data_IF_156618805173
#
_entry.id   IF_156618805173
#
_cell.length_a   1.000
_cell.length_b   1.000
_cell.length_c   1.000
_cell.angle_alpha   90.00
_cell.angle_beta   90.00
_cell.angle_gamma   90.00
#
_symmetry.space_group_name_H-M   'P 1'
#
loop_
_entity.id
_entity.type
_entity.pdbx_description
1 polymer ?
#
# COMPACT_ATOMS: atom_id res chain seq x y z
N UNK A 1 -0.08 -3.36 30.77
CA UNK A 1 -0.73 -2.41 29.33
C UNK A 1 -1.34 -3.43 28.48
N UNK A 2 -2.41 -2.80 28.16
CA UNK A 2 -3.16 -3.32 27.13
C UNK A 2 -2.46 -3.21 25.52
N UNK A 3 -2.81 -4.19 24.44
CA UNK A 3 -2.02 -4.80 23.55
C UNK A 3 -2.27 -3.50 22.46
N UNK A 4 -3.70 -2.64 22.95
CA UNK A 4 -3.70 -1.39 21.45
C UNK A 4 -3.50 -0.46 21.84
N UNK A 5 -2.39 -0.42 23.24
CA UNK A 5 -1.97 0.32 23.62
C UNK A 5 -0.29 0.55 23.24
N UNK A 6 0.19 -0.63 23.54
CA UNK A 6 1.55 -1.34 22.84
C UNK A 6 1.33 -0.75 21.02
N UNK A 7 0.56 -1.04 20.50
CA UNK A 7 0.44 -1.09 19.11
C UNK A 7 0.29 0.48 19.06
N UNK A 8 -0.55 0.96 19.75
CA UNK A 8 -0.74 3.11 19.44
C UNK A 8 0.70 3.65 19.88
N UNK A 9 1.11 3.17 20.82
CA UNK A 9 2.72 3.29 21.28
C UNK A 9 4.19 2.81 19.77
N UNK A 10 3.69 1.37 19.52
CA UNK A 10 4.69 1.05 18.34
C UNK A 10 4.53 2.05 17.23
N UNK A 11 3.21 2.37 16.67
CA UNK A 11 3.19 2.91 15.59
C UNK A 11 3.70 4.57 15.56
N UNK A 12 3.94 4.82 17.12
CA UNK A 12 4.40 6.72 16.93
C UNK A 12 5.43 6.80 17.17
N UNK A 13 5.99 5.56 17.50
CA UNK A 13 7.50 5.44 17.62
C UNK A 13 8.22 5.34 16.39
N UNK A 14 7.63 4.60 15.55
CA UNK A 14 8.05 4.11 13.82
C UNK A 14 7.36 5.15 13.28
N UNK A 15 6.77 5.97 13.53
CA UNK A 15 6.75 7.05 12.01
C UNK A 15 7.53 7.80 12.67
N UNK A 16 7.95 8.02 13.64
CA UNK A 16 9.05 8.74 13.91
C UNK A 16 10.78 8.33 13.61
N UNK A 17 10.91 7.20 13.57
CA UNK A 17 12.09 6.57 12.98
C UNK A 17 12.13 6.48 11.28
N UNK A 18 11.14 6.51 10.87
CA UNK A 18 10.87 6.48 9.14
C UNK A 18 10.95 7.39 8.29
N UNK A 19 10.61 8.13 9.23
CA UNK A 19 10.42 9.66 8.61
C UNK A 19 11.92 10.48 8.45
N UNK A 20 12.91 9.56 9.57
CA UNK A 20 14.45 10.27 9.74
C UNK A 20 15.09 9.27 8.73
N UNK A 21 14.74 8.17 8.19
CA UNK A 21 15.44 7.54 7.41
C UNK A 21 15.04 6.96 5.96
N UNK A 22 15.76 7.49 5.07
CA UNK A 22 14.98 7.39 3.35
C UNK A 22 14.95 5.82 2.78
N UNK A 23 15.83 5.55 3.42
CA UNK A 23 15.33 4.07 2.92
C UNK A 23 14.28 3.37 3.44
N UNK A 24 14.36 3.59 4.92
CA UNK A 24 13.28 2.52 5.89
C UNK A 24 12.07 3.48 4.90
N UNK A 25 11.59 4.59 4.53
CA UNK A 25 10.61 5.37 4.53
C UNK A 25 10.25 4.64 2.66
N UNK A 26 11.54 4.53 1.73
CA UNK A 26 11.36 3.85 0.93
C UNK A 26 10.73 2.08 0.86
N UNK A 27 10.91 1.59 1.83
CA UNK A 27 10.61 0.67 1.86
C UNK A 27 8.97 0.54 2.33
N UNK A 28 8.80 1.28 3.61
CA UNK A 28 7.47 1.60 3.64
C UNK A 28 6.53 1.70 2.52
N UNK A 29 6.86 2.84 1.56
CA UNK A 29 6.31 3.26 0.37
C UNK A 29 5.83 1.82 -0.04
N UNK A 30 7.00 0.64 -0.55
CA UNK A 30 6.91 -0.26 -1.33
C UNK A 30 5.86 -1.25 -0.68
N UNK A 31 5.68 -1.43 0.56
CA UNK A 31 5.04 -2.02 1.56
C UNK A 31 3.54 -1.51 1.41
N UNK A 32 3.09 0.10 1.19
CA UNK A 32 1.92 0.32 1.25
C UNK A 32 1.62 0.67 -0.19
N UNK A 33 2.12 0.34 -1.50
CA UNK A 33 1.71 -0.04 -2.73
C UNK A 33 0.58 -1.35 -2.57
N UNK A 34 1.52 -2.36 -1.81
CA UNK A 34 0.88 -3.65 -2.25
C UNK A 34 -0.63 -3.71 -1.39
N UNK A 35 -0.90 -2.72 -0.41
CA UNK A 35 -1.88 -2.49 1.05
C UNK A 35 -2.74 -1.44 0.42
N UNK A 36 -2.72 -0.69 -0.34
CA UNK A 36 -3.22 0.47 -0.60
C UNK A 36 -4.84 1.17 -0.55
N UNK A 37 -5.70 -0.06 0.11
CA UNK A 37 -7.10 -0.47 0.77
C UNK A 37 -6.64 0.09 2.13
N UNK A 38 -5.46 -0.59 2.93
CA UNK A 38 -5.78 -0.07 3.83
C UNK A 38 -5.06 1.33 4.30
N UNK A 39 -5.67 2.04 5.33
CA UNK A 39 -5.09 3.38 6.09
C UNK A 39 -3.61 3.20 6.48
N UNK A 40 -3.53 4.38 6.17
CA UNK A 40 -1.88 4.44 6.12
C UNK A 40 -0.84 3.54 8.05
N UNK A 41 -1.85 4.44 8.89
CA UNK A 41 -1.26 3.61 10.64
C UNK A 41 -1.28 2.16 10.16
N UNK A 42 -2.24 1.62 9.45
CA UNK A 42 -2.12 0.15 9.04
C UNK A 42 -1.50 -0.02 8.74
N UNK A 43 -0.53 0.34 7.26
CA UNK A 43 0.41 0.35 6.91
C UNK A 43 1.29 0.06 7.80
N UNK A 44 1.85 0.98 8.21
CA UNK A 44 2.61 1.32 9.39
C UNK A 44 3.21 0.30 10.34
N UNK A 45 1.54 -0.31 10.77
CA UNK A 45 2.19 -1.05 11.60
C UNK A 45 2.41 -2.26 11.14
N UNK A 46 1.76 -3.19 9.77
CA UNK A 46 2.04 -4.01 9.18
C UNK A 46 3.81 -3.86 8.94
N UNK A 47 4.11 -2.84 8.34
CA UNK A 47 5.32 -2.68 8.03
C UNK A 47 6.64 -2.92 8.58
N UNK A 48 6.24 -2.44 10.09
CA UNK A 48 7.65 -2.56 10.90
C UNK A 48 7.26 -3.67 11.95
N UNK A 49 5.93 -4.38 11.75
CA UNK A 49 5.85 -5.94 12.20
C UNK A 49 6.73 -6.91 11.52
N UNK A 50 6.19 -6.60 10.43
CA UNK A 50 6.82 -7.70 9.09
C UNK A 50 7.25 -7.48 7.48
N UNK A 51 8.23 -6.13 7.57
CA UNK A 51 8.58 -5.59 6.32
C UNK A 51 8.31 -6.65 5.21
N UNK A 52 8.58 -7.72 4.85
CA UNK A 52 8.52 -8.38 3.70
C UNK A 52 7.50 -9.39 3.62
N UNK A 53 6.23 -8.58 4.46
CA UNK A 53 4.90 -9.69 4.08
C UNK A 53 4.71 -9.10 2.89
N UNK A 54 3.47 -10.26 2.46
CA UNK A 54 3.03 -10.95 1.05
C UNK A 54 2.06 -10.42 0.78
N UNK A 55 0.97 -11.12 0.63
CA UNK A 55 -0.48 -11.24 0.93
C UNK A 55 -0.89 -11.94 2.42
N UNK A 56 -1.33 -10.50 2.72
CA UNK A 56 -2.41 -10.59 3.84
C UNK A 56 -3.75 -10.81 3.94
N UNK A 57 -4.17 -11.87 4.78
CA UNK A 57 -5.49 -11.67 5.15
C UNK A 57 -5.90 -12.00 6.78
N UNK A 58 -7.03 -11.65 7.34
CA UNK A 58 -7.73 -12.57 8.68
C UNK A 58 -7.85 -13.92 8.34
N UNK A 59 -7.63 -14.30 9.82
CA UNK A 59 -8.01 -15.83 9.88
C UNK A 59 -9.15 -16.13 8.66
N UNK A 60 -10.41 -15.55 9.13
CA UNK A 60 -11.66 -15.77 8.41
C UNK A 60 -11.71 -15.62 6.83
N UNK A 61 -10.66 -14.52 6.61
CA UNK A 61 -10.50 -14.07 5.53
C UNK A 61 -10.03 -15.35 4.61
N UNK A 62 -8.62 -16.09 5.11
CA UNK A 62 -8.19 -17.01 4.38
C UNK A 62 -8.93 -18.33 4.61
N UNK A 63 -9.48 -18.38 5.42
CA UNK A 63 -10.62 -19.91 5.61
C UNK A 63 -11.88 -19.97 4.80
N UNK A 64 -12.40 -18.71 4.65
CA UNK A 64 -13.40 -18.41 3.85
C UNK A 64 -13.75 -18.29 2.26
N UNK A 65 -12.55 -17.25 1.90
CA UNK A 65 -12.18 -17.01 0.47
C UNK A 65 -11.52 -18.06 -0.19
N UNK A 66 -11.00 -18.58 0.56
CA UNK A 66 -9.64 -19.35 0.13
C UNK A 66 -9.58 -21.05 0.54
N UNK A 67 -10.01 -20.88 1.73
CA UNK A 67 -10.18 -22.34 1.76
C UNK A 67 -8.91 -23.07 2.50
N UNK A 68 -7.82 -21.94 3.05
CA UNK A 68 -6.59 -21.97 3.23
C UNK A 68 -6.43 -22.18 4.88
N UNK A 69 -5.60 -22.47 5.98
CA UNK A 69 -5.88 -22.34 6.87
C UNK A 69 -4.61 -22.16 7.89
N UNK A 70 -4.50 -21.64 8.93
CA UNK A 70 -3.09 -21.00 9.96
C UNK A 70 -2.21 -22.33 10.12
N UNK A 71 -0.74 -22.32 10.07
CA UNK A 71 -0.31 -22.74 10.39
C UNK A 71 -0.34 -23.05 11.83
N UNK A 72 0.07 -24.07 12.62
CA UNK A 72 0.22 -24.20 14.19
C UNK A 72 1.18 -23.20 14.73
N UNK A 73 1.20 -22.02 15.52
CA UNK A 73 2.25 -21.20 16.23
C UNK A 73 2.43 -19.98 15.22
N UNK A 74 1.16 -20.03 14.05
CA UNK A 74 1.55 -18.90 13.06
C UNK A 74 1.09 -17.48 14.35
N UNK A 75 2.24 -16.37 13.93
CA UNK A 75 2.33 -15.16 14.23
C UNK A 75 1.27 -13.79 14.12
N UNK A 76 0.17 -13.80 14.52
CA UNK A 76 -0.44 -12.42 13.52
C UNK A 76 0.47 -11.12 13.52
N UNK A 77 -0.02 -10.24 12.90
CA UNK A 77 0.36 -8.55 12.60
C UNK A 77 -0.91 -8.56 12.90
N UNK A 78 -0.59 -7.80 14.52
CA UNK A 78 -1.53 -6.76 14.79
C UNK A 78 -1.45 -5.12 14.11
N UNK A 79 -2.91 -4.88 13.85
CA UNK A 79 -3.42 -3.74 13.76
C UNK A 79 -4.42 -3.33 14.52
N UNK A 80 -4.42 -1.74 14.65
CA UNK A 80 -5.53 -0.79 14.72
C UNK A 80 -5.70 0.01 14.02
N UNK A 81 -6.97 1.22 14.09
CA UNK A 81 -6.96 2.00 12.88
C UNK A 81 -7.18 3.24 13.91
N UNK A 82 -5.82 4.04 14.09
CA UNK A 82 -5.85 5.12 14.81
C UNK A 82 -6.93 6.33 14.87
N UNK A 83 -7.08 6.47 13.63
CA UNK A 83 -7.63 7.57 13.50
C UNK A 83 -9.75 7.35 14.02
N UNK A 84 -9.68 5.47 14.28
CA UNK A 84 -11.42 5.42 14.65
C UNK A 84 -11.54 4.94 16.06
N UNK A 85 -11.72 5.54 17.28
CA UNK A 85 -11.39 5.60 18.83
C UNK A 85 -12.71 4.36 18.94
N UNK A 86 -13.65 3.53 17.88
CA UNK A 86 -14.18 2.30 18.16
C UNK A 86 -13.39 1.14 17.41
N UNK A 87 -12.51 0.94 17.10
CA UNK A 87 -11.74 0.44 15.97
C UNK A 87 -11.00 -1.33 16.87
N UNK A 88 -11.58 -2.10 16.51
CA UNK A 88 -11.33 -2.76 17.24
C UNK A 88 -9.69 -3.60 16.74
N UNK A 89 -8.91 -4.39 17.52
CA UNK A 89 -7.37 -4.89 16.94
C UNK A 89 -8.06 -6.12 16.36
N UNK A 90 -7.39 -6.00 14.86
CA UNK A 90 -7.50 -6.69 14.11
C UNK A 90 -6.26 -7.70 13.61
N UNK A 91 -6.04 -9.18 13.33
CA UNK A 91 -4.69 -9.67 13.00
C UNK A 91 -4.84 -9.97 11.59
N UNK A 92 -3.87 -9.64 10.99
CA UNK A 92 -3.55 -10.03 9.29
C UNK A 92 -2.69 -11.20 9.75
N UNK A 93 -2.37 -12.72 8.85
CA UNK A 93 -1.52 -13.23 8.42
C UNK A 93 -0.94 -13.59 7.40
N UNK A 94 -0.14 -13.40 6.85
CA UNK A 94 0.68 -13.80 5.56
C UNK A 94 0.57 -15.06 5.05
N UNK A 95 0.13 -14.95 3.87
CA UNK A 95 0.56 -15.89 2.88
C UNK A 95 1.42 -17.45 3.23
N UNK A 96 2.48 -17.25 3.33
CA UNK A 96 3.50 -18.06 3.93
C UNK A 96 3.15 -18.47 5.24
N UNK A 97 2.12 -18.26 6.29
CA UNK A 97 1.74 -18.58 7.37
C UNK A 97 0.16 -19.49 7.56
N UNK A 98 0.04 -19.60 5.69
CA UNK A 98 -1.34 -20.15 5.80
C UNK A 98 -0.86 -21.97 5.09
N UNK A 99 -1.56 -22.94 5.14
CA UNK A 99 -1.44 -24.49 4.21
C UNK A 99 -2.80 -24.46 3.44
N UNK A 100 -2.96 -24.93 2.64
CA UNK A 100 -4.40 -25.54 1.88
C UNK A 100 -3.92 -25.39 0.50
N UNK A 101 -5.02 -25.89 -0.18
CA UNK A 101 -4.92 -25.85 -1.38
C UNK A 101 -4.06 -24.44 -2.34
N UNK A 102 -2.90 -24.86 -2.93
CA UNK A 102 -2.19 -23.26 -4.03
C UNK A 102 -3.10 -23.72 -5.34
N UNK A 103 -3.49 -24.26 -5.85
CA UNK A 103 -4.33 -24.46 -6.96
C UNK A 103 -5.65 -23.62 -6.80
N UNK A 104 -6.25 -23.55 -5.98
CA UNK A 104 -7.80 -22.93 -5.47
C UNK A 104 -7.48 -21.86 -5.39
N UNK A 105 -6.80 -21.55 -4.94
CA UNK A 105 -6.10 -20.17 -3.93
C UNK A 105 -5.22 -19.43 -5.41
N UNK A 106 -4.88 -19.44 -6.10
CA UNK A 106 -4.34 -19.00 -7.64
C UNK A 106 -5.10 -18.82 -8.41
N UNK A 107 -6.14 -19.39 -8.27
CA UNK A 107 -7.57 -19.30 -9.75
C UNK A 107 -8.29 -18.27 -8.70
N UNK A 108 -8.35 -18.27 -7.45
CA UNK A 108 -9.25 -16.99 -6.85
C UNK A 108 -9.05 -15.78 -6.98
N UNK A 109 -7.39 -15.95 -6.77
CA UNK A 109 -6.59 -14.54 -7.44
C UNK A 109 -6.61 -14.16 -8.72
N UNK A 110 -6.27 -15.03 -9.23
CA UNK A 110 -6.50 -14.97 -11.19
C UNK A 110 -7.52 -14.17 -11.67
N UNK A 111 -8.62 -14.21 -10.99
CA UNK A 111 -9.93 -14.73 -11.51
C UNK A 111 -10.46 -12.94 -11.41
N UNK A 112 -9.96 -12.45 -10.40
CA UNK A 112 -10.03 -10.86 -9.77
C UNK A 112 -9.18 -9.71 -10.82
N UNK A 113 -8.16 -10.00 -11.56
CA UNK A 113 -7.22 -8.72 -11.90
C UNK A 113 -7.10 -9.35 -13.28
N UNK A 114 -7.43 -10.82 -14.50
CA UNK A 114 -7.18 -10.85 -15.46
C UNK A 114 -7.57 -9.60 -16.24
N UNK A 115 -7.87 -8.00 -17.11
CA UNK A 115 -7.82 -7.62 -18.09
C UNK A 115 -7.61 -8.85 -19.55
N UNK A 116 -8.81 -9.04 -19.78
CA UNK A 116 -8.80 -9.90 -21.17
C UNK A 116 -8.07 -9.36 -22.34
N UNK A 117 -6.68 -9.88 -22.96
CA UNK A 117 -6.32 -8.78 -24.10
C UNK A 117 -7.20 -8.08 -25.15
N UNK A 118 -8.77 -8.98 -25.39
CA UNK A 118 -9.46 -8.05 -26.26
C UNK A 118 -10.27 -7.10 -26.14
N UNK A 119 -10.23 -6.71 -24.66
CA UNK A 119 -10.64 -5.58 -24.21
C UNK A 119 -9.68 -4.24 -23.95
N UNK A 120 -8.84 -4.49 -23.89
CA UNK A 120 -7.01 -3.39 -24.17
C UNK A 120 -7.01 -2.66 -24.75
N UNK A 121 -7.89 -2.56 -26.14
CA UNK A 121 -7.47 -1.51 -27.38
C UNK A 121 -8.81 -0.83 -26.65
N UNK A 122 -10.20 -1.41 -26.47
CA UNK A 122 -10.93 -0.47 -25.75
C UNK A 122 -10.89 0.56 -24.82
N UNK A 123 -10.11 -0.18 -23.89
CA UNK A 123 -9.34 0.38 -22.33
C UNK A 123 -8.60 1.54 -22.81
N UNK A 124 -7.42 1.50 -24.18
CA UNK A 124 -6.43 2.43 -24.06
C UNK A 124 -7.46 3.26 -25.18
N UNK A 125 -8.23 3.39 -25.42
CA UNK A 125 -9.13 4.68 -25.96
C UNK A 125 -9.34 5.12 -25.49
N UNK A 126 -10.14 4.79 -24.47
CA UNK A 126 -11.12 5.31 -23.22
C UNK A 126 -9.47 6.02 -22.23
N UNK A 127 -8.71 5.58 -21.78
CA UNK A 127 -7.74 6.66 -21.11
C UNK A 127 -7.09 7.79 -22.39
N UNK A 128 -7.04 7.40 -23.47
CA UNK A 128 -6.34 8.40 -24.32
C UNK A 128 -7.24 9.75 -24.32
N UNK A 129 -8.78 9.45 -24.44
CA UNK A 129 -9.79 10.05 -24.61
C UNK A 129 -10.51 11.30 -23.07
N UNK A 130 -10.07 10.24 -22.24
CA UNK A 130 -10.41 10.99 -21.05
C UNK A 130 -9.64 11.03 -19.96
N UNK A 131 -8.35 11.27 -20.24
CA UNK A 131 -6.93 11.71 -19.55
C UNK A 131 -6.18 12.31 -20.53
N UNK A 132 -6.15 12.12 -21.45
CA UNK A 132 -5.32 13.04 -22.43
C UNK A 132 -3.88 12.14 -22.83
N UNK A 133 -4.03 10.95 -22.69
CA UNK A 133 -2.51 9.77 -22.29
C UNK A 133 -2.26 9.73 -24.21
N UNK A 134 -1.32 8.99 -24.33
CA UNK A 134 -0.66 9.32 -25.60
C UNK A 134 -0.06 7.51 -25.79
N UNK A 135 0.16 7.16 -24.81
CA UNK A 135 1.01 5.58 -24.45
C UNK A 135 0.24 4.41 -24.42
N UNK A 136 0.81 3.54 -25.21
CA UNK A 136 0.50 2.08 -26.04
C UNK A 136 -0.36 0.82 -25.14
N UNK A 137 0.37 1.44 -23.99
CA UNK A 137 0.10 0.22 -22.56
C UNK A 137 -1.02 0.78 -21.67
N UNK A 138 -1.10 -0.35 -21.23
CA UNK A 138 -2.30 0.57 -19.67
C UNK A 138 -1.68 0.96 -18.85
N UNK A 139 -0.25 -0.06 -18.55
CA UNK A 139 0.97 0.29 -17.47
C UNK A 139 1.44 1.88 -17.72
N UNK A 140 1.60 1.82 -19.07
CA UNK A 140 2.32 3.55 -19.53
C UNK A 140 0.91 4.05 -19.33
N UNK A 141 0.19 4.13 -19.68
CA UNK A 141 -1.01 5.20 -19.25
C UNK A 141 -1.15 5.43 -17.72
N UNK A 142 -1.14 4.46 -16.83
CA UNK A 142 -1.53 4.58 -15.65
C UNK A 142 -0.04 5.25 -14.96
N UNK A 143 1.29 5.28 -15.64
CA UNK A 143 2.45 5.81 -15.52
C UNK A 143 2.43 6.81 -15.66
N UNK A 144 1.92 7.29 -16.89
CA UNK A 144 1.79 8.94 -17.39
C UNK A 144 0.58 9.35 -16.98
N UNK A 145 -0.61 8.71 -16.47
CA UNK A 145 -1.25 9.93 -15.65
C UNK A 145 -1.07 9.99 -14.08
N UNK A 146 -0.14 8.72 -13.25
CA UNK A 146 0.28 9.48 -12.32
C UNK A 146 1.26 10.21 -12.07
N UNK A 147 2.05 10.80 -13.14
CA UNK A 147 2.93 11.98 -13.52
C UNK A 147 2.32 13.19 -13.37
N UNK A 148 1.43 13.10 -14.64
CA UNK A 148 0.64 14.21 -14.88
C UNK A 148 -0.12 14.69 -13.60
N UNK A 149 -0.86 13.77 -12.29
CA UNK A 149 -1.74 14.00 -11.16
C UNK A 149 -0.34 14.68 -10.32
N UNK A 150 0.98 13.86 -10.51
CA UNK A 150 2.33 14.54 -9.50
C UNK A 150 2.08 16.24 -9.33
N UNK A 151 2.66 16.55 -10.83
CA UNK A 151 3.13 17.82 -11.68
C UNK A 151 1.76 18.79 -11.31
N UNK A 152 0.57 18.19 -11.28
CA UNK A 152 -0.58 18.97 -10.89
C UNK A 152 -1.13 19.77 -9.53
N UNK A 153 -0.29 18.23 -8.78
CA UNK A 153 0.06 18.63 -7.31
C UNK A 153 0.60 19.34 -6.99
N UNK A 154 1.60 19.30 -7.44
CA UNK A 154 3.15 20.36 -7.23
C UNK A 154 2.82 21.54 -7.51
N UNK A 155 2.34 21.82 -8.39
CA UNK A 155 1.92 23.05 -9.53
C UNK A 155 1.05 23.23 -8.17
N UNK A 156 -0.24 23.13 -7.79
CA UNK A 156 -1.04 23.82 -7.39
C UNK A 156 -0.86 24.07 -5.68
N UNK A 157 -0.12 23.25 -4.77
CA UNK A 157 0.16 22.86 -3.50
C UNK A 157 1.46 23.59 -3.38
N UNK A 158 2.71 22.87 -4.05
CA UNK A 158 4.36 23.68 -3.49
C UNK A 158 4.86 25.02 -4.33
N UNK A 159 4.38 25.12 -5.39
CA UNK A 159 4.51 26.32 -6.05
C UNK A 159 3.64 27.69 -5.06
N UNK A 160 3.08 27.75 -4.37
CA UNK A 160 2.73 28.66 -3.56
C UNK A 160 3.82 28.49 -1.72
N UNK A 161 4.55 27.43 -1.96
CA UNK A 161 5.68 27.47 -0.84
C UNK A 161 7.03 28.19 -1.06
N UNK A 162 6.89 29.57 -0.61
CA UNK A 162 8.00 30.53 -0.99
C UNK A 162 9.45 29.41 0.11
N UNK A 163 10.21 29.23 -0.77
CA UNK A 163 11.31 28.03 0.05
C UNK A 163 12.39 29.15 0.86
N UNK A 164 12.48 29.38 1.99
CA UNK A 164 13.07 30.82 2.66
C UNK A 164 14.41 29.85 3.34
N UNK A 165 14.57 28.19 2.74
CA UNK A 165 15.57 27.73 3.61
C UNK A 165 16.46 26.53 2.97
N UNK A 166 17.54 26.38 2.79
CA UNK A 166 18.04 25.20 2.00
C UNK A 166 17.18 24.20 2.43
N UNK A 167 16.62 23.36 3.46
CA UNK A 167 16.58 22.52 3.97
C UNK A 167 15.05 22.29 3.59
N UNK A 168 14.37 22.99 2.97
CA UNK A 168 13.10 23.07 2.07
C UNK A 168 13.02 22.87 1.15
N UNK A 169 14.35 23.25 0.08
CA UNK A 169 14.88 22.87 -1.02
C UNK A 169 14.69 20.97 -0.70
N UNK A 170 15.46 20.48 -0.10
CA UNK A 170 15.70 19.25 0.68
C UNK A 170 14.02 18.33 0.62
N UNK A 171 13.54 18.81 1.02
CA UNK A 171 11.96 18.18 1.06
C UNK A 171 11.36 18.59 -0.31
N UNK A 172 11.80 19.38 -1.05
CA UNK A 172 10.89 19.87 -2.75
C UNK A 172 11.18 18.48 -3.47
N UNK A 173 12.92 18.61 -3.12
CA UNK A 173 12.91 17.52 -4.31
C UNK A 173 13.48 16.13 -3.89
N UNK A 174 13.06 15.82 -2.20
CA UNK A 174 12.82 14.47 -1.90
C UNK A 174 11.23 14.03 -2.51
N UNK A 175 10.42 14.99 -2.63
CA UNK A 175 9.23 14.49 -3.19
C UNK A 175 8.59 14.21 -4.72
N UNK A 176 10.12 15.24 -5.22
CA UNK A 176 10.25 15.04 -7.14
C UNK A 176 11.05 13.75 -7.21
N UNK A 177 11.50 12.88 -6.92
CA UNK A 177 11.95 11.81 -6.83
C UNK A 177 11.37 10.55 -6.18
N UNK A 178 9.71 10.61 -5.50
CA UNK A 178 9.25 9.67 -5.06
C UNK A 178 8.07 9.23 -5.66
N UNK A 179 8.08 9.54 -7.14
CA UNK A 179 6.93 9.71 -7.71
C UNK A 179 7.70 8.94 -9.22
#
# INVERSE_FOLDING_TARGET
>A
MGRETYLADLYRQSVQALTQNRTEWMGLLSSVSKYYKMSFDKNVLIYVQRPDAGLLATKMGWEKQTGRYLKAGSKGIGVVDMNNPKATLAYYFDLADTRGDYEGFRRAMSAVWSLERQYQPEILDRFHKQFGTDENSIENCLCQLAVMQADAFFEKYLSRVEVKDENSVLYGNTFKHCF
#
